data_IF_843464865210
#
_entry.id   IF_843464865210
#
_cell.length_a   1.000
_cell.length_b   1.000
_cell.length_c   1.000
_cell.angle_alpha   90.00
_cell.angle_beta   90.00
_cell.angle_gamma   90.00
#
_symmetry.space_group_name_H-M   'P 1'
#
loop_
_entity.id
_entity.type
_entity.pdbx_description
1 polymer ?
#
# COMPACT_ATOMS: atom_id res chain seq x y z
N UNK A 1 21.37 -50.83 43.24
CA UNK A 1 21.88 -51.01 41.75
C UNK A 1 22.20 -50.25 41.09
N UNK A 2 23.54 -49.47 40.94
CA UNK A 2 24.35 -49.97 39.81
C UNK A 2 24.14 -49.52 38.71
N UNK A 3 24.87 -49.36 37.52
CA UNK A 3 25.97 -48.16 37.11
C UNK A 3 25.24 -47.55 36.16
N UNK A 4 25.67 -46.64 35.96
CA UNK A 4 27.40 -45.90 35.15
C UNK A 4 27.69 -45.84 33.59
N UNK A 5 27.53 -44.60 33.10
CA UNK A 5 28.31 -44.70 31.42
C UNK A 5 28.66 -43.70 31.20
N UNK A 6 29.60 -42.84 31.71
CA UNK A 6 30.07 -41.83 30.67
C UNK A 6 30.88 -42.21 29.76
N UNK A 7 30.62 -41.62 28.46
CA UNK A 7 31.84 -41.11 27.30
C UNK A 7 31.67 -40.01 27.11
N UNK A 8 32.73 -39.12 27.04
CA UNK A 8 33.21 -38.20 26.66
C UNK A 8 34.26 -38.38 25.03
N UNK A 9 34.29 -37.79 24.50
CA UNK A 9 35.48 -37.85 23.92
C UNK A 9 35.10 -36.83 23.00
N UNK A 10 35.87 -35.75 22.59
CA UNK A 10 37.05 -35.09 22.70
C UNK A 10 37.30 -34.47 20.64
N UNK A 11 37.42 -33.25 20.88
CA UNK A 11 37.77 -32.39 20.02
C UNK A 11 38.89 -32.79 18.86
N UNK A 12 38.58 -32.76 17.97
CA UNK A 12 40.01 -32.87 17.08
C UNK A 12 40.10 -30.89 16.14
N UNK A 13 41.10 -30.04 16.52
CA UNK A 13 41.48 -28.92 15.65
C UNK A 13 42.57 -29.11 14.47
N UNK A 14 42.46 -28.48 13.82
CA UNK A 14 43.84 -28.50 12.63
C UNK A 14 43.71 -28.58 11.31
N UNK A 15 43.56 -27.02 10.40
CA UNK A 15 44.80 -26.60 10.02
C UNK A 15 44.37 -25.74 9.17
N UNK A 16 45.40 -24.38 9.27
CA UNK A 16 45.87 -23.29 8.16
C UNK A 16 45.87 -23.48 7.07
N UNK A 17 45.56 -23.26 5.88
CA UNK A 17 46.54 -22.91 4.50
C UNK A 17 46.40 -21.65 3.96
N UNK A 18 47.16 -20.63 4.32
CA UNK A 18 47.75 -19.72 3.67
C UNK A 18 47.88 -19.85 2.04
N UNK A 19 47.49 -18.96 1.16
CA UNK A 19 48.44 -18.36 0.48
C UNK A 19 47.75 -16.92 -0.37
N UNK A 20 48.90 -16.37 -0.36
CA UNK A 20 48.81 -14.66 -0.85
C UNK A 20 49.35 -14.96 -2.77
N UNK A 21 48.71 -14.37 -3.14
CA UNK A 21 49.44 -13.50 -4.44
C UNK A 21 48.24 -12.50 -5.07
N UNK A 22 48.83 -12.00 -5.13
CA UNK A 22 49.50 -10.86 -6.54
C UNK A 22 48.59 -9.75 -6.62
N UNK A 23 48.48 -8.56 -6.16
CA UNK A 23 48.81 -7.31 -6.86
C UNK A 23 49.07 -7.45 -8.47
N UNK A 24 48.01 -6.55 -8.97
CA UNK A 24 48.18 -5.70 -10.64
C UNK A 24 47.68 -4.59 -10.26
N UNK A 25 48.24 -3.80 -10.43
CA UNK A 25 48.06 -1.97 -10.54
C UNK A 25 47.91 -2.38 -12.08
N UNK A 26 46.85 -1.48 -12.14
CA UNK A 26 47.42 -0.80 -13.53
C UNK A 26 46.89 0.45 -14.01
N UNK A 27 47.88 1.52 -13.78
CA UNK A 27 47.35 3.06 -13.68
C UNK A 27 47.24 3.11 -15.34
N UNK A 28 45.70 3.80 -15.31
CA UNK A 28 45.89 4.71 -16.48
C UNK A 28 45.25 6.11 -16.39
N UNK A 29 46.14 6.81 -16.28
CA UNK A 29 45.39 8.48 -16.27
C UNK A 29 45.19 8.48 -17.56
N UNK A 30 43.95 8.87 -17.35
CA UNK A 30 43.13 9.95 -18.87
C UNK A 30 42.58 11.20 -18.09
N UNK A 31 43.75 12.09 -19.14
CA UNK A 31 43.56 13.74 -18.28
C UNK A 31 42.58 13.65 -19.85
N UNK A 32 41.75 14.46 -19.20
CA UNK A 32 40.35 14.94 -20.33
C UNK A 32 40.62 16.81 -20.42
N UNK A 33 41.40 16.61 -21.49
CA UNK A 33 41.50 18.39 -21.97
C UNK A 33 40.44 18.86 -22.40
N UNK A 34 40.04 20.00 -21.80
CA UNK A 34 38.95 21.01 -22.07
C UNK A 34 39.98 21.88 -23.02
N UNK A 35 39.29 22.04 -24.12
CA UNK A 35 39.56 23.35 -24.94
C UNK A 35 38.85 22.34 -26.18
N UNK A 36 38.00 24.09 -27.06
CA UNK A 36 37.52 23.91 -28.36
C UNK A 36 36.65 23.43 -29.05
N UNK A 37 35.66 24.10 -29.06
CA UNK A 37 34.31 24.16 -30.29
C UNK A 37 33.59 25.18 -29.84
N UNK A 38 33.76 26.41 -29.77
CA UNK A 38 32.61 27.67 -30.49
C UNK A 38 32.50 27.66 -31.28
N UNK A 39 31.15 27.20 -31.60
CA UNK A 39 30.36 27.25 -32.96
C UNK A 39 29.15 27.12 -33.22
N UNK A 40 28.48 28.85 -32.94
CA UNK A 40 27.03 29.09 -33.31
C UNK A 40 26.52 27.76 -34.19
N UNK A 41 25.42 27.28 -34.14
CA UNK A 41 24.21 27.34 -34.91
C UNK A 41 22.49 27.56 -33.87
N UNK A 42 22.57 28.30 -34.57
CA UNK A 42 20.69 28.98 -33.73
C UNK A 42 19.81 27.99 -34.32
N UNK A 43 19.68 26.99 -34.45
CA UNK A 43 18.15 25.96 -34.41
C UNK A 43 17.10 25.69 -34.11
N UNK A 44 16.17 26.94 -34.13
CA UNK A 44 14.32 26.83 -33.09
C UNK A 44 14.19 25.47 -33.33
N UNK A 45 14.19 25.67 -31.46
CA UNK A 45 13.72 24.15 -30.84
C UNK A 45 11.91 24.54 -30.95
N UNK A 46 11.31 23.21 -31.37
CA UNK A 46 10.01 23.81 -31.75
C UNK A 46 9.31 23.36 -29.83
N UNK A 47 8.84 24.65 -28.98
CA UNK A 47 8.31 24.59 -27.96
C UNK A 47 7.47 22.72 -28.29
N UNK A 48 7.45 22.06 -27.43
CA UNK A 48 6.82 20.68 -26.93
C UNK A 48 6.04 21.26 -25.92
N UNK A 49 5.19 21.81 -26.43
CA UNK A 49 4.22 21.50 -25.28
C UNK A 49 3.72 20.55 -24.20
N UNK A 50 4.41 20.60 -23.41
CA UNK A 50 4.35 19.63 -22.24
C UNK A 50 2.77 19.80 -22.13
N UNK A 51 1.65 19.37 -22.41
CA UNK A 51 0.49 18.76 -22.03
C UNK A 51 0.69 17.98 -21.37
N UNK A 52 0.85 18.24 -20.09
CA UNK A 52 0.41 17.38 -18.67
C UNK A 52 -0.56 16.65 -19.07
N UNK A 53 -0.60 15.77 -19.59
CA UNK A 53 -2.35 15.24 -19.71
C UNK A 53 -2.47 14.67 -18.61
N UNK A 54 -3.24 15.52 -17.61
CA UNK A 54 -3.75 15.63 -16.44
C UNK A 54 -5.28 14.66 -16.85
N UNK A 55 -5.09 13.63 -17.76
CA UNK A 55 -6.25 12.83 -17.88
C UNK A 55 -6.18 11.91 -16.50
N UNK A 56 -6.87 12.43 -15.64
CA UNK A 56 -7.39 11.67 -14.08
C UNK A 56 -7.86 12.36 -13.34
N UNK A 57 -8.23 13.51 -13.45
CA UNK A 57 -9.66 14.18 -12.70
C UNK A 57 -10.65 13.06 -12.79
N UNK A 58 -10.75 12.12 -12.19
CA UNK A 58 -12.27 11.63 -11.81
C UNK A 58 -13.34 12.50 -12.09
N UNK A 59 -13.65 13.19 -13.31
CA UNK A 59 -15.22 14.18 -13.08
C UNK A 59 -16.67 12.79 -12.73
N UNK A 60 -15.88 11.90 -13.36
CA UNK A 60 -16.77 10.64 -12.47
C UNK A 60 -17.65 10.96 -11.15
N UNK A 61 -16.87 11.42 -10.41
CA UNK A 61 -17.34 12.00 -8.73
C UNK A 61 -17.86 13.20 -8.07
N UNK A 62 -18.87 13.47 -9.08
CA UNK A 62 -19.59 14.49 -9.55
C UNK A 62 -21.08 13.99 -9.69
N UNK A 63 -21.38 12.67 -9.96
CA UNK A 63 -22.96 12.33 -10.41
C UNK A 63 -23.21 10.75 -9.20
N UNK A 64 -22.75 10.87 -8.22
CA UNK A 64 -22.96 10.21 -7.14
C UNK A 64 -23.46 10.83 -5.99
N UNK A 65 -24.37 10.63 -5.34
CA UNK A 65 -25.38 11.65 -4.32
C UNK A 65 -24.28 11.31 -3.31
N UNK A 66 -24.57 12.11 -2.27
CA UNK A 66 -23.40 11.49 -0.75
C UNK A 66 -23.66 10.28 -0.30
N UNK A 67 -22.59 9.85 0.16
CA UNK A 67 -22.42 8.60 0.70
C UNK A 67 -23.28 8.99 1.96
N UNK A 68 -24.21 8.46 3.08
CA UNK A 68 -24.65 8.43 3.82
C UNK A 68 -23.49 7.19 4.91
N UNK A 69 -23.95 7.67 6.12
CA UNK A 69 -22.72 6.78 7.54
C UNK A 69 -23.53 5.34 7.72
N UNK A 70 -24.75 5.23 7.54
CA UNK A 70 -25.27 4.11 7.31
C UNK A 70 -25.27 3.16 6.14
N UNK A 71 -24.86 3.66 4.76
CA UNK A 71 -24.58 2.68 3.70
C UNK A 71 -22.79 2.41 4.27
N UNK A 72 -22.37 3.17 4.78
CA UNK A 72 -20.46 3.25 5.14
C UNK A 72 -20.38 1.98 6.14
N UNK A 73 -21.34 1.89 7.19
CA UNK A 73 -21.68 1.07 8.04
C UNK A 73 -21.71 -0.79 7.54
N UNK A 74 -23.05 -0.16 6.67
CA UNK A 74 -23.65 -1.57 5.85
C UNK A 74 -22.35 -2.22 4.92
N UNK A 75 -21.35 -1.30 4.48
CA UNK A 75 -20.32 -1.80 3.06
C UNK A 75 -19.04 -2.40 4.56
N UNK A 76 -18.83 -1.83 5.46
CA UNK A 76 -17.77 -2.43 6.26
C UNK A 76 -18.50 -3.21 7.10
N UNK A 77 -19.59 -4.08 7.74
CA UNK A 77 -20.57 -4.85 7.64
C UNK A 77 -19.74 -6.59 6.70
N UNK A 78 -20.32 -6.19 5.85
CA UNK A 78 -20.19 -6.89 4.79
C UNK A 78 -18.87 -7.16 4.43
N UNK A 79 -17.93 -6.45 4.07
CA UNK A 79 -16.77 -6.67 4.30
C UNK A 79 -15.92 -7.64 5.34
N UNK A 80 -16.10 -7.35 6.53
CA UNK A 80 -16.10 -7.88 7.57
C UNK A 80 -16.26 -9.90 7.33
N UNK A 81 -17.59 -9.60 6.87
CA UNK A 81 -18.35 -10.74 6.81
C UNK A 81 -17.25 -11.91 5.69
N UNK A 82 -17.34 -11.00 4.57
CA UNK A 82 -16.43 -11.60 3.37
C UNK A 82 -14.82 -11.82 4.16
N UNK A 83 -14.28 -11.45 4.67
CA UNK A 83 -12.68 -11.33 5.74
C UNK A 83 -12.70 -12.35 6.47
N UNK A 84 -14.00 -12.91 7.49
CA UNK A 84 -14.37 -13.47 8.40
C UNK A 84 -14.55 -15.18 7.89
N UNK A 85 -14.99 -15.24 6.25
CA UNK A 85 -15.08 -16.20 5.49
C UNK A 85 -13.71 -16.49 5.08
N UNK A 86 -12.69 -16.00 4.76
CA UNK A 86 -11.67 -16.26 4.28
C UNK A 86 -10.90 -15.30 3.27
N UNK A 87 -12.47 -14.59 2.82
CA UNK A 87 -11.88 -14.55 1.05
C UNK A 87 -11.11 -13.38 1.28
N UNK A 88 -10.13 -13.14 0.36
CA UNK A 88 -8.70 -12.39 0.19
C UNK A 88 -9.85 -10.54 -0.36
N UNK A 89 -9.23 -9.79 0.57
CA UNK A 89 -9.55 -8.23 0.51
C UNK A 89 -10.29 -7.78 -0.77
N UNK A 90 -9.26 -8.20 -2.10
CA UNK A 90 -9.27 -7.51 -2.94
C UNK A 90 -10.51 -8.28 -3.98
N UNK A 91 -10.99 -9.00 -3.55
CA UNK A 91 -11.66 -10.59 -4.06
C UNK A 91 -13.24 -9.67 -3.57
N UNK A 92 -12.82 -9.52 -1.75
CA UNK A 92 -14.01 -9.12 -1.08
C UNK A 92 -14.86 -7.62 -1.82
N UNK A 93 -13.73 -6.72 -1.97
CA UNK A 93 -13.93 -5.33 -2.09
C UNK A 93 -14.84 -5.36 -3.72
N UNK A 94 -14.35 -6.49 -4.80
CA UNK A 94 -14.85 -6.50 -6.26
C UNK A 94 -16.02 -7.12 -6.20
N UNK A 95 -16.37 -8.18 -5.11
CA UNK A 95 -17.87 -8.43 -4.76
C UNK A 95 -18.95 -7.41 -4.37
N UNK A 96 -18.35 -6.59 -3.40
CA UNK A 96 -18.94 -5.54 -3.25
C UNK A 96 -19.67 -4.35 -3.83
N UNK A 97 -18.30 -4.11 -4.85
CA UNK A 97 -18.50 -3.01 -5.71
C UNK A 97 -19.06 -3.21 -6.54
N UNK A 98 -19.78 -4.21 -7.11
CA UNK A 98 -21.20 -4.98 -7.95
C UNK A 98 -22.83 -5.17 -6.72
N UNK A 99 -22.29 -5.07 -5.77
CA UNK A 99 -23.89 -5.72 -5.16
C UNK A 99 -24.16 -4.17 -4.01
N UNK A 100 -23.76 -3.12 -4.11
CA UNK A 100 -23.86 -1.53 -3.11
C UNK A 100 -25.65 -0.93 -4.14
N UNK A 101 -26.20 -1.32 -3.14
CA UNK A 101 -27.38 -1.07 -3.57
C UNK A 101 -27.59 1.07 -3.97
N UNK A 102 -27.12 1.34 -3.58
CA UNK A 102 -26.79 3.07 -4.15
C UNK A 102 -26.02 2.88 -4.69
N UNK A 103 -26.34 3.68 -5.88
CA UNK A 103 -25.20 4.74 -7.04
C UNK A 103 -23.41 5.05 -6.36
N UNK A 104 -24.12 5.88 -5.26
CA UNK A 104 -22.83 6.45 -4.02
C UNK A 104 -22.02 5.85 -3.81
N UNK A 105 -22.30 4.80 -2.95
CA UNK A 105 -22.03 3.43 -2.48
C UNK A 105 -20.80 2.91 -3.32
N UNK A 106 -21.91 2.42 -4.41
CA UNK A 106 -21.06 0.95 -5.54
C UNK A 106 -19.85 2.12 -5.80
N UNK A 107 -19.78 3.37 -6.33
CA UNK A 107 -18.67 4.32 -7.27
C UNK A 107 -17.87 4.47 -5.56
N UNK A 108 -17.65 4.69 -4.75
CA UNK A 108 -17.12 4.85 -3.56
C UNK A 108 -16.22 3.40 -3.73
N UNK A 109 -16.54 2.22 -3.61
CA UNK A 109 -16.12 1.00 -3.66
C UNK A 109 -15.85 0.78 -4.94
N UNK A 110 -16.32 1.15 -5.46
CA UNK A 110 -15.33 0.65 -7.31
C UNK A 110 -13.95 0.96 -7.19
N UNK A 111 -13.85 3.11 -6.75
CA UNK A 111 -12.92 3.71 -6.84
C UNK A 111 -11.98 2.98 -6.01
N UNK A 112 -12.25 2.33 -4.57
CA UNK A 112 -11.66 2.28 -3.55
C UNK A 112 -11.36 0.60 -3.98
N UNK A 113 -11.50 0.08 -4.88
CA UNK A 113 -11.32 -1.23 -4.94
C UNK A 113 -9.94 -1.27 -6.19
N UNK A 114 -10.70 -0.21 -7.51
CA UNK A 114 -9.91 0.03 -8.21
C UNK A 114 -8.35 0.58 -8.00
N UNK A 115 -8.23 1.38 -6.91
CA UNK A 115 -7.65 1.90 -5.95
C UNK A 115 -5.94 0.74 -5.61
N UNK A 116 -6.97 0.07 -5.18
CA UNK A 116 -5.85 -1.38 -4.23
C UNK A 116 -5.51 -2.54 -5.36
N UNK A 117 -6.44 -2.51 -6.29
CA UNK A 117 -6.00 -3.30 -7.50
C UNK A 117 -4.74 -2.89 -8.38
N UNK A 118 -4.28 -1.91 -8.15
CA UNK A 118 -3.17 -0.67 -8.65
C UNK A 118 -1.72 -1.07 -7.78
N UNK A 119 -2.24 -1.77 -6.58
CA UNK A 119 -0.93 -2.48 -5.51
C UNK A 119 -0.97 -0.89 -4.37
N UNK A 120 -1.80 -0.19 -4.32
CA UNK A 120 -1.66 0.39 -3.35
C UNK A 120 -2.37 0.15 -2.09
N UNK A 121 -1.79 0.66 -1.20
CA UNK A 121 -2.93 -0.08 0.60
C UNK A 121 -4.48 0.20 0.53
N UNK A 122 -4.99 0.10 0.96
CA UNK A 122 -5.96 0.29 1.80
C UNK A 122 -6.69 1.34 2.00
N UNK A 123 -5.61 1.68 3.74
CA UNK A 123 -5.54 3.24 3.97
C UNK A 123 -5.95 4.14 3.07
N UNK A 124 -5.04 4.06 2.26
CA UNK A 124 -4.51 4.98 0.89
C UNK A 124 -5.56 5.48 -0.10
N UNK A 125 -6.23 4.27 0.00
CA UNK A 125 -7.74 4.30 -0.83
C UNK A 125 -9.15 4.97 0.05
N UNK A 126 -9.02 4.78 1.52
CA UNK A 126 -9.91 5.47 2.19
C UNK A 126 -9.72 7.16 2.59
N UNK A 127 -8.08 6.93 2.33
CA UNK A 127 -7.82 8.40 2.72
C UNK A 127 -8.10 9.28 1.50
N UNK A 128 -8.73 9.13 0.37
CA UNK A 128 -9.28 9.79 -1.04
C UNK A 128 -10.49 10.05 -1.00
N UNK A 129 -11.51 9.92 0.25
CA UNK A 129 -12.82 9.68 0.66
C UNK A 129 -12.87 10.56 2.16
N UNK A 130 -12.01 11.93 2.13
CA UNK A 130 -12.36 12.33 3.56
C UNK A 130 -13.46 13.35 4.07
N UNK A 131 -14.71 12.74 2.88
CA UNK A 131 -15.94 13.26 3.89
C UNK A 131 -16.87 11.80 4.38
N UNK A 132 -16.27 10.92 4.06
CA UNK A 132 -16.87 9.75 4.16
C UNK A 132 -15.96 8.68 5.56
N UNK A 133 -14.89 8.95 5.26
CA UNK A 133 -13.83 8.33 6.77
C UNK A 133 -12.90 9.23 7.05
N UNK A 134 -13.02 9.33 8.56
CA UNK A 134 -12.34 10.44 9.33
C UNK A 134 -11.19 10.29 9.70
N UNK A 135 -9.80 10.89 9.66
CA UNK A 135 -8.22 10.82 9.95
C UNK A 135 -8.08 10.11 11.28
N UNK A 136 -8.48 9.66 12.01
CA UNK A 136 -8.63 8.64 13.00
C UNK A 136 -9.18 7.60 12.71
N UNK A 137 -10.01 7.01 11.55
CA UNK A 137 -10.78 5.92 11.00
C UNK A 137 -9.23 5.77 9.91
N UNK A 138 -8.98 6.04 9.38
CA UNK A 138 -7.71 6.27 8.40
C UNK A 138 -6.57 6.08 9.14
N UNK A 139 -6.38 6.29 10.32
CA UNK A 139 -5.14 5.94 10.65
C UNK A 139 -4.70 4.18 11.60
N UNK A 140 -6.14 4.25 12.10
CA UNK A 140 -6.84 2.66 12.47
C UNK A 140 -6.42 1.68 11.46
N UNK A 141 -6.86 1.48 10.61
CA UNK A 141 -7.09 1.09 9.33
C UNK A 141 -5.49 1.10 8.66
N UNK A 142 -4.51 1.51 8.90
CA UNK A 142 -3.34 1.74 8.66
C UNK A 142 -2.15 1.20 8.99
N UNK A 143 -2.89 0.61 10.61
CA UNK A 143 -1.98 0.20 11.78
C UNK A 143 -2.59 -1.46 11.89
N UNK A 144 -4.02 -1.34 11.34
CA UNK A 144 -4.65 -2.86 10.81
C UNK A 144 -3.64 -3.50 9.72
N UNK A 145 -3.48 -2.95 8.82
CA UNK A 145 -3.00 -3.07 7.69
C UNK A 145 -1.84 -3.54 7.68
N UNK A 146 -0.99 -2.87 8.50
CA UNK A 146 0.21 -3.45 8.72
C UNK A 146 0.53 -4.72 10.14
N UNK A 147 -0.58 -4.58 10.40
CA UNK A 147 -0.34 -5.83 11.67
C UNK A 147 -1.01 -6.76 11.24
N UNK A 148 -2.06 -6.95 10.19
CA UNK A 148 -2.77 -8.44 9.54
C UNK A 148 -4.15 -8.50 10.69
N UNK A 149 -4.29 -7.11 11.28
CA UNK A 149 -5.23 -7.52 12.22
C UNK A 149 -6.50 -6.49 11.57
N UNK A 150 -7.03 -6.69 10.05
CA UNK A 150 -7.70 -5.45 9.63
C UNK A 150 -9.15 -6.23 9.98
N UNK A 151 -9.27 -7.45 10.02
CA UNK A 151 -10.78 -7.49 10.63
C UNK A 151 -11.09 -7.39 12.45
N UNK A 152 -10.33 -7.11 13.30
CA UNK A 152 -10.65 -6.96 14.56
C UNK A 152 -10.83 -4.85 13.98
N UNK A 153 -10.09 -4.58 13.69
CA UNK A 153 -10.22 -2.91 13.68
C UNK A 153 -11.47 -2.70 13.13
N UNK A 154 -11.55 -3.25 11.54
CA UNK A 154 -13.34 -2.74 11.06
C UNK A 154 -14.41 -3.24 12.10
N UNK A 155 -14.30 -3.95 12.81
CA UNK A 155 -15.26 -4.37 13.43
C UNK A 155 -15.33 -3.38 14.81
N UNK A 156 -14.35 -2.96 15.19
CA UNK A 156 -14.51 -1.96 16.36
C UNK A 156 -15.04 -0.63 15.94
N UNK A 157 -14.14 -0.34 14.09
CA UNK A 157 -14.72 0.84 13.54
C UNK A 157 -16.56 0.75 12.92
N UNK A 158 -17.37 -0.31 13.41
CA UNK A 158 -18.64 -0.38 12.76
C UNK A 158 -19.26 0.06 14.14
N UNK A 159 -18.80 -0.60 15.46
CA UNK A 159 -19.67 -0.02 16.24
C UNK A 159 -18.88 1.31 17.38
N UNK A 160 -17.71 1.81 16.70
CA UNK A 160 -17.62 2.85 17.08
C UNK A 160 -18.58 4.15 16.29
N UNK A 161 -18.73 4.18 15.31
CA UNK A 161 -19.42 4.57 14.26
C UNK A 161 -20.93 4.66 14.66
N UNK A 162 -21.43 3.70 15.22
CA UNK A 162 -22.86 3.31 15.26
C UNK A 162 -23.25 4.17 16.43
N UNK A 163 -22.15 3.97 17.73
CA UNK A 163 -22.37 4.62 18.78
C UNK A 163 -21.98 5.97 18.34
N UNK A 164 -21.64 6.63 17.68
CA UNK A 164 -21.45 8.24 17.38
C UNK A 164 -23.09 8.28 16.51
N UNK A 165 -23.08 7.45 15.50
CA UNK A 165 -24.86 7.90 14.71
C UNK A 165 -25.63 8.28 15.99
N UNK A 166 -25.80 7.44 17.19
CA UNK A 166 -26.99 7.14 17.92
C UNK A 166 -26.79 8.61 18.96
N UNK A 167 -25.52 9.22 19.04
CA UNK A 167 -25.44 10.53 20.20
C UNK A 167 -25.92 11.35 19.30
N UNK A 168 -25.34 11.77 17.84
CA UNK A 168 -25.67 12.91 16.73
C UNK A 168 -27.44 13.19 16.42
N UNK A 169 -27.74 11.43 17.11
CA UNK A 169 -29.84 11.93 17.10
C UNK A 169 -30.32 12.34 18.49
N UNK A 170 -29.77 12.69 18.60
CA UNK A 170 -30.09 13.31 20.77
C UNK A 170 -30.52 14.52 20.31
#
# INVERSE_FOLDING_TARGET
MAMKGDKVVRASRASASKKAGASRRVSARATFDLDEAVATETTSSPARSFTASFSGVNLGRAVGGRVRDSDVNDFMRQLIMLLEAGTPLLRSLTILSQRGERAAVRNMVADITQYVENGNALWQAFERWPRTFMPVEINLIKAAEASGTLNVILKRMVVYRERRHMLAKR
#
